data_IF_291139824677
#
_entry.id   IF_291139824677
#
_cell.length_a   1.000
_cell.length_b   1.000
_cell.length_c   1.000
_cell.angle_alpha   90.00
_cell.angle_beta   90.00
_cell.angle_gamma   90.00
#
_symmetry.space_group_name_H-M   'P 1'
#
loop_
_entity.id
_entity.type
_entity.pdbx_description
1 polymer ?
#
# COMPACT_ATOMS: atom_id res chain seq x y z
N UNK A 1 28.33 -46.09 47.11
CA UNK A 1 28.44 -45.34 45.56
C UNK A 1 26.95 -45.03 45.37
N UNK A 2 26.32 -43.96 45.89
CA UNK A 2 24.99 -43.48 45.53
C UNK A 2 24.85 -43.57 44.41
N UNK A 3 23.90 -44.02 43.62
CA UNK A 3 23.40 -44.14 42.34
C UNK A 3 22.60 -42.95 42.25
N UNK A 4 22.75 -42.07 41.36
CA UNK A 4 22.03 -41.20 40.66
C UNK A 4 20.84 -41.54 39.62
N UNK A 5 20.02 -40.94 39.53
CA UNK A 5 18.77 -41.23 39.03
C UNK A 5 18.80 -40.58 37.45
N UNK A 6 18.77 -41.43 36.94
CA UNK A 6 18.79 -41.35 35.38
C UNK A 6 17.56 -40.49 35.22
N UNK A 7 17.78 -39.26 34.86
CA UNK A 7 16.69 -38.44 34.13
C UNK A 7 16.42 -38.78 32.66
N UNK A 8 15.02 -38.94 32.75
CA UNK A 8 14.31 -39.13 31.54
C UNK A 8 13.79 -37.80 30.88
N UNK A 9 14.84 -37.85 29.74
CA UNK A 9 14.23 -36.59 28.72
C UNK A 9 12.80 -37.18 28.29
N UNK A 10 11.83 -36.16 28.82
CA UNK A 10 10.72 -36.14 27.86
C UNK A 10 10.49 -35.48 27.04
N UNK A 11 10.70 -35.98 25.51
CA UNK A 11 10.83 -34.85 24.29
C UNK A 11 9.09 -35.01 24.40
N UNK A 12 8.24 -33.75 24.45
CA UNK A 12 6.99 -33.44 24.59
C UNK A 12 6.55 -32.36 23.40
N UNK A 13 6.72 -32.92 22.14
CA UNK A 13 6.25 -31.63 21.51
C UNK A 13 5.42 -30.77 21.39
N UNK A 14 5.85 -29.43 21.20
CA UNK A 14 5.15 -28.59 21.19
C UNK A 14 5.42 -27.14 20.13
N UNK A 15 5.32 -27.84 19.24
CA UNK A 15 4.81 -26.66 17.71
C UNK A 15 3.43 -26.30 17.57
N UNK A 16 3.41 -25.44 18.77
CA UNK A 16 2.22 -24.38 18.78
C UNK A 16 2.56 -23.56 17.61
N UNK A 17 1.71 -23.75 16.20
CA UNK A 17 1.82 -23.08 15.21
C UNK A 17 0.71 -21.42 15.48
N UNK A 18 1.09 -20.78 15.49
CA UNK A 18 -0.11 -19.42 15.29
C UNK A 18 0.54 -18.66 14.04
N UNK A 19 -0.38 -18.79 12.69
CA UNK A 19 -0.42 -18.15 12.05
C UNK A 19 0.30 -16.61 12.05
N UNK A 20 0.92 -16.31 10.92
CA UNK A 20 0.46 -15.05 9.88
C UNK A 20 0.78 -15.58 8.49
N UNK A 21 -0.40 -15.69 7.70
CA UNK A 21 -0.21 -15.87 6.70
C UNK A 21 0.38 -14.92 5.53
N UNK A 22 1.41 -14.70 5.39
CA UNK A 22 1.93 -13.16 4.70
C UNK A 22 1.23 -13.43 2.91
N UNK A 23 0.29 -12.14 3.14
CA UNK A 23 -0.51 -12.13 1.64
C UNK A 23 0.44 -12.63 0.63
N UNK A 24 -0.43 -13.34 -0.62
CA UNK A 24 0.91 -13.53 -1.48
C UNK A 24 0.84 -12.67 -1.96
N UNK A 25 2.65 -12.35 -2.02
CA UNK A 25 3.21 -10.98 -3.09
C UNK A 25 2.42 -11.29 -4.51
N UNK A 26 1.49 -10.97 -5.28
CA UNK A 26 0.66 -11.11 -6.29
C UNK A 26 1.61 -10.37 -6.58
N UNK A 27 2.96 -10.25 -7.30
CA UNK A 27 3.69 -9.30 -8.32
C UNK A 27 2.48 -8.37 -9.38
N UNK A 28 2.31 -7.11 -9.65
CA UNK A 28 1.05 -6.77 -10.00
C UNK A 28 1.43 -7.16 -11.66
N UNK A 29 0.80 -7.82 -12.17
CA UNK A 29 0.03 -8.52 -13.54
C UNK A 29 0.83 -7.10 -14.31
N UNK A 30 1.40 -7.83 -15.13
CA UNK A 30 2.45 -7.67 -16.50
C UNK A 30 1.61 -6.56 -17.62
N UNK A 31 0.19 -7.39 -17.54
CA UNK A 31 -0.97 -6.59 -18.26
C UNK A 31 -2.16 -5.66 -17.58
N UNK A 32 -2.18 -4.41 -17.61
CA UNK A 32 -2.99 -3.30 -17.08
C UNK A 32 -4.17 -3.61 -17.18
N UNK A 33 -5.61 -3.44 -16.97
CA UNK A 33 -6.66 -3.99 -17.28
C UNK A 33 -7.15 -3.66 -18.34
N UNK A 34 -7.03 -2.58 -19.24
CA UNK A 34 -7.56 -1.67 -20.55
C UNK A 34 -6.54 -3.12 -21.58
N UNK A 35 -5.30 -3.93 -21.28
CA UNK A 35 -5.09 -5.10 -22.21
C UNK A 35 -5.74 -6.30 -21.95
N UNK A 36 -5.39 -6.52 -20.77
CA UNK A 36 -6.91 -7.86 -20.41
C UNK A 36 -8.22 -8.23 -21.06
N UNK A 37 -8.47 -6.92 -21.10
CA UNK A 37 -10.17 -6.77 -21.75
C UNK A 37 -9.85 -6.75 -23.22
N UNK A 38 -8.79 -6.55 -24.16
CA UNK A 38 -8.55 -6.59 -25.30
C UNK A 38 -8.17 -7.88 -25.84
N UNK A 39 -7.40 -8.96 -24.84
CA UNK A 39 -6.71 -10.32 -24.91
C UNK A 39 -8.56 -10.65 -25.03
N UNK A 40 -9.25 -10.79 -23.78
CA UNK A 40 -10.95 -11.21 -23.54
C UNK A 40 -11.51 -10.55 -24.63
N UNK A 41 -11.47 -9.86 -24.98
CA UNK A 41 -12.68 -9.22 -26.23
C UNK A 41 -12.28 -10.38 -27.62
N UNK A 42 -10.65 -10.24 -27.49
CA UNK A 42 -10.19 -10.88 -28.69
C UNK A 42 -10.46 -12.29 -28.51
N UNK A 43 -10.35 -13.19 -27.52
CA UNK A 43 -10.83 -14.39 -27.35
C UNK A 43 -12.16 -14.45 -27.41
N UNK A 44 -13.47 -13.53 -27.04
CA UNK A 44 -14.52 -13.99 -27.58
C UNK A 44 -14.85 -13.70 -28.91
N UNK A 45 -14.44 -13.03 -29.04
CA UNK A 45 -14.77 -12.79 -31.11
C UNK A 45 -14.08 -14.51 -31.84
N UNK A 46 -13.06 -14.42 -31.35
CA UNK A 46 -12.70 -15.42 -32.04
C UNK A 46 -13.32 -17.06 -31.64
N UNK A 47 -14.34 -16.83 -30.65
CA UNK A 47 -14.90 -17.93 -29.99
C UNK A 47 -16.56 -18.09 -30.52
N UNK A 48 -16.93 -17.05 -30.86
CA UNK A 48 -17.81 -16.59 -31.57
C UNK A 48 -17.99 -17.15 -33.58
N UNK A 49 -16.90 -16.82 -33.52
CA UNK A 49 -16.61 -16.60 -34.99
C UNK A 49 -16.21 -18.71 -35.39
N UNK A 50 -15.63 -19.01 -34.17
CA UNK A 50 -15.23 -20.46 -34.77
C UNK A 50 -16.32 -21.50 -33.98
N UNK A 51 -17.55 -21.37 -34.20
CA UNK A 51 -18.82 -21.95 -33.53
C UNK A 51 -18.42 -23.57 -33.40
N UNK A 52 -17.36 -24.32 -33.99
CA UNK A 52 -16.93 -25.83 -34.39
C UNK A 52 -14.86 -25.96 -33.99
N UNK A 53 -14.34 -25.12 -33.54
CA UNK A 53 -13.18 -25.09 -33.39
C UNK A 53 -13.27 -25.38 -31.65
N UNK A 54 -11.94 -26.20 -31.53
CA UNK A 54 -11.32 -26.71 -30.02
C UNK A 54 -11.14 -25.40 -29.80
N UNK A 55 -11.39 -25.58 -28.26
CA UNK A 55 -10.95 -24.65 -27.28
C UNK A 55 -9.55 -24.04 -27.50
N UNK A 56 -8.42 -24.91 -27.62
CA UNK A 56 -7.03 -24.29 -27.43
C UNK A 56 -6.84 -23.82 -28.98
N UNK A 57 -7.46 -24.25 -30.19
CA UNK A 57 -6.93 -23.34 -31.46
C UNK A 57 -7.69 -22.09 -30.92
N UNK A 58 -8.86 -21.26 -30.37
CA UNK A 58 -9.18 -20.34 -30.10
C UNK A 58 -7.94 -19.50 -29.32
N UNK A 59 -7.32 -20.61 -28.16
CA UNK A 59 -6.28 -19.33 -27.59
C UNK A 59 -4.91 -19.61 -28.37
N UNK A 60 -4.64 -20.51 -29.03
CA UNK A 60 -3.64 -20.12 -29.99
C UNK A 60 -3.66 -19.00 -30.93
N UNK A 61 -5.18 -18.58 -31.40
CA UNK A 61 -5.27 -17.69 -32.54
C UNK A 61 -5.23 -16.34 -31.76
N UNK A 62 -5.81 -16.44 -30.37
CA UNK A 62 -5.62 -15.34 -29.47
C UNK A 62 -4.33 -14.78 -29.16
N UNK A 63 -3.76 -15.50 -28.63
CA UNK A 63 -2.03 -15.57 -28.37
C UNK A 63 -1.13 -15.01 -29.71
N UNK A 64 -1.15 -15.50 -30.66
CA UNK A 64 -0.51 -15.06 -31.99
C UNK A 64 -1.57 -13.32 -32.05
N UNK A 65 -2.57 -13.21 -32.42
CA UNK A 65 -3.15 -11.92 -32.90
C UNK A 65 -2.77 -11.11 -31.76
N UNK A 66 -2.79 -11.23 -30.69
CA UNK A 66 -2.46 -9.88 -28.98
C UNK A 66 -1.11 -10.56 -29.10
N UNK A 67 -0.22 -11.06 -29.50
CA UNK A 67 1.28 -11.43 -29.66
C UNK A 67 1.72 -11.33 -27.91
N UNK A 68 0.73 -11.99 -27.16
CA UNK A 68 0.89 -12.75 -25.80
C UNK A 68 1.40 -14.38 -25.83
N UNK A 69 2.12 -14.55 -24.77
CA UNK A 69 1.92 -16.42 -24.26
C UNK A 69 0.67 -16.91 -24.38
N UNK A 70 0.07 -18.28 -24.79
CA UNK A 70 -0.80 -19.12 -24.31
C UNK A 70 -1.22 -19.29 -22.82
N UNK A 71 -0.54 -19.59 -22.26
CA UNK A 71 -0.38 -19.41 -21.02
C UNK A 71 -0.82 -17.79 -19.95
N UNK A 72 -0.41 -16.91 -20.78
CA UNK A 72 -1.14 -15.73 -20.32
C UNK A 72 -2.71 -15.15 -20.62
N UNK A 73 -2.59 -16.25 -21.44
CA UNK A 73 -4.60 -16.16 -22.20
C UNK A 73 -5.23 -16.80 -21.44
N UNK A 74 -4.98 -18.21 -20.76
CA UNK A 74 -5.80 -18.80 -20.03
C UNK A 74 -5.69 -18.51 -18.63
N UNK A 75 -4.10 -17.80 -18.51
CA UNK A 75 -4.21 -16.98 -16.55
C UNK A 75 -5.73 -15.89 -16.81
N UNK A 76 -5.62 -15.30 -17.66
CA UNK A 76 -6.85 -13.78 -17.91
C UNK A 76 -7.86 -14.53 -18.11
N UNK A 77 -8.29 -15.69 -18.46
CA UNK A 77 -9.54 -16.17 -18.84
C UNK A 77 -10.14 -17.07 -17.63
N UNK A 78 -9.27 -17.54 -16.78
CA UNK A 78 -9.09 -18.01 -15.45
C UNK A 78 -9.34 -17.05 -14.48
N UNK A 79 -8.87 -15.76 -14.61
CA UNK A 79 -8.85 -14.62 -13.45
C UNK A 79 -10.59 -14.23 -14.19
N UNK A 80 -10.74 -13.75 -15.19
CA UNK A 80 -12.24 -13.11 -15.89
C UNK A 80 -13.43 -14.23 -15.23
N UNK A 81 -13.03 -15.16 -15.29
CA UNK A 81 -14.18 -16.58 -14.96
C UNK A 81 -14.23 -15.99 -13.37
N UNK A 82 -13.32 -15.92 -12.64
CA UNK A 82 -13.44 -15.31 -11.05
C UNK A 82 -14.17 -14.48 -10.63
N UNK A 83 -13.86 -13.51 -11.47
CA UNK A 83 -14.66 -11.71 -11.55
C UNK A 83 -16.18 -11.73 -11.66
N UNK A 84 -17.34 -11.46 -10.50
CA UNK A 84 -18.66 -11.39 -10.74
C UNK A 84 -19.14 -11.01 -12.19
N UNK A 85 -18.26 -10.00 -12.67
CA UNK A 85 -18.84 -9.16 -13.62
C UNK A 85 -17.90 -9.67 -15.16
N UNK A 86 -17.13 -10.51 -15.65
CA UNK A 86 -16.22 -10.45 -16.23
C UNK A 86 -15.45 -9.59 -15.88
N UNK A 87 -14.90 -8.18 -16.05
CA UNK A 87 -14.33 -7.34 -15.85
C UNK A 87 -13.21 -7.46 -15.06
N UNK A 88 -12.01 -7.47 -15.87
CA UNK A 88 -10.12 -8.08 -14.95
C UNK A 88 -10.18 -6.46 -14.69
N UNK A 89 -10.39 -6.84 -12.97
CA UNK A 89 -10.16 -5.02 -12.35
C UNK A 89 -8.24 -5.69 -12.20
N UNK A 90 -7.44 -4.50 -13.08
CA UNK A 90 -6.00 -4.95 -12.13
C UNK A 90 -6.14 -4.84 -10.48
N UNK A 91 -5.43 -6.20 -9.31
CA UNK A 91 -5.03 -5.22 -8.31
C UNK A 91 -5.41 -4.21 -7.95
N UNK A 92 -5.98 -3.23 -7.83
CA UNK A 92 -5.55 -1.71 -6.71
C UNK A 92 -4.96 -1.72 -5.90
N UNK A 93 -3.83 -1.21 -5.73
CA UNK A 93 -2.73 -0.88 -4.96
C UNK A 93 -3.93 -0.84 -3.08
N UNK A 94 -4.18 -1.55 -2.28
CA UNK A 94 -4.69 -1.37 -1.05
C UNK A 94 -3.77 -0.42 -0.05
N UNK A 95 -4.78 1.15 -0.66
CA UNK A 95 -3.69 2.19 0.08
C UNK A 95 -4.83 2.54 1.23
N UNK A 96 -4.57 1.37 1.99
CA UNK A 96 -5.23 1.46 3.57
C UNK A 96 -4.43 2.99 4.03
N UNK A 97 -5.33 3.64 4.32
CA UNK A 97 -4.44 5.11 4.98
C UNK A 97 -4.18 4.73 6.04
N UNK A 98 -3.07 5.08 6.45
CA UNK A 98 -2.36 4.78 7.94
C UNK A 98 -3.38 5.33 9.42
N UNK A 99 -3.60 4.71 10.11
CA UNK A 99 -4.57 4.95 10.92
C UNK A 99 -4.36 6.40 12.21
N UNK A 100 -3.09 6.60 12.23
CA UNK A 100 -2.90 7.83 12.60
C UNK A 100 -3.27 8.73 11.85
N UNK A 101 -2.98 8.81 10.96
CA UNK A 101 -3.33 10.36 9.46
C UNK A 101 -4.63 10.18 9.28
N UNK A 102 -5.35 8.97 8.98
CA UNK A 102 -6.76 9.60 9.25
C UNK A 102 -8.11 9.48 10.04
N UNK A 103 -7.29 9.45 11.05
CA UNK A 103 -7.87 9.49 12.34
C UNK A 103 -8.13 11.10 13.27
N UNK A 104 -7.43 11.95 12.80
CA UNK A 104 -7.07 13.23 13.41
C UNK A 104 -8.24 14.19 13.09
N UNK A 105 -9.02 14.72 14.31
CA UNK A 105 -10.02 15.21 13.85
C UNK A 105 -9.50 16.97 13.51
N UNK A 106 -10.68 18.21 13.35
CA UNK A 106 -10.26 18.96 12.98
C UNK A 106 -9.51 20.08 14.12
N UNK A 107 -9.84 19.96 15.33
CA UNK A 107 -9.44 20.67 16.72
C UNK A 107 -7.94 20.12 16.26
N UNK A 108 -7.72 18.24 16.15
CA UNK A 108 -6.27 18.37 16.30
C UNK A 108 -4.73 18.90 15.53
N UNK A 109 -5.60 18.86 14.23
CA UNK A 109 -5.34 19.66 12.97
C UNK A 109 -4.83 21.06 12.97
N UNK A 110 -5.63 21.93 13.66
CA UNK A 110 -5.42 23.00 14.01
C UNK A 110 -4.28 23.18 14.90
N UNK A 111 -4.36 22.45 16.61
CA UNK A 111 -2.85 22.52 17.00
C UNK A 111 -1.78 21.95 16.45
N UNK A 112 -2.09 21.33 15.43
CA UNK A 112 -0.42 21.29 14.67
C UNK A 112 -0.16 22.24 13.86
N UNK A 113 -1.11 22.91 13.06
CA UNK A 113 -0.88 23.81 12.37
C UNK A 113 -0.74 25.46 13.39
N UNK A 114 -1.02 25.10 14.86
CA UNK A 114 0.04 27.02 15.58
C UNK A 114 1.16 26.38 15.82
N UNK A 115 1.53 25.33 16.45
CA UNK A 115 2.74 24.55 16.36
C UNK A 115 4.55 25.04 15.64
N UNK A 116 4.59 24.86 14.26
CA UNK A 116 5.40 25.77 13.72
C UNK A 116 5.19 27.41 14.40
N UNK A 117 3.79 27.91 13.76
CA UNK A 117 3.71 29.33 14.45
C UNK A 117 4.36 29.93 15.63
N UNK A 118 4.38 29.05 16.93
CA UNK A 118 4.82 28.90 17.80
C UNK A 118 6.30 29.27 17.80
N UNK A 119 7.10 28.26 17.21
CA UNK A 119 8.51 28.44 17.09
C UNK A 119 8.88 29.64 16.35
N UNK A 120 8.09 29.83 15.42
CA UNK A 120 8.76 31.62 14.80
C UNK A 120 8.60 32.60 16.02
N UNK A 121 7.72 32.47 16.36
CA UNK A 121 6.82 33.88 17.39
C UNK A 121 8.12 33.35 18.74
N UNK A 122 9.26 32.28 19.02
CA UNK A 122 9.97 32.32 20.29
C UNK A 122 11.06 32.55 19.29
N UNK A 123 11.08 33.08 18.03
CA UNK A 123 12.33 33.31 16.77
C UNK A 123 13.74 31.56 17.29
N UNK A 124 12.90 30.28 17.06
CA UNK A 124 13.52 28.86 16.99
C UNK A 124 13.09 28.44 15.77
N UNK A 125 14.24 27.69 15.41
CA UNK A 125 13.28 27.50 13.78
C UNK A 125 12.67 25.95 14.02
N UNK A 126 11.58 25.22 13.47
CA UNK A 126 10.62 24.36 13.50
C UNK A 126 11.67 23.23 13.00
N UNK A 127 11.84 22.45 13.54
CA UNK A 127 12.02 20.86 12.87
C UNK A 127 10.93 19.89 13.37
N UNK A 128 10.95 18.97 12.78
CA UNK A 128 10.13 17.98 12.73
C UNK A 128 10.27 17.17 14.12
N UNK A 129 11.73 16.80 14.72
CA UNK A 129 11.62 16.22 15.80
C UNK A 129 11.35 17.33 16.64
N UNK A 130 11.38 18.66 17.08
CA UNK A 130 10.90 19.43 18.34
C UNK A 130 9.81 19.30 18.13
N UNK A 131 8.89 19.68 17.12
CA UNK A 131 7.31 19.55 16.33
C UNK A 131 6.72 18.33 17.30
N UNK A 132 7.67 17.40 16.96
CA UNK A 132 6.83 16.15 17.58
C UNK A 132 7.08 15.68 18.82
N UNK A 133 8.22 16.22 19.71
CA UNK A 133 7.99 16.46 21.23
C UNK A 133 7.00 17.21 21.61
N UNK A 134 6.91 18.72 21.12
CA UNK A 134 5.59 18.81 21.28
C UNK A 134 3.94 18.42 21.41
N UNK A 135 3.53 18.02 19.89
CA UNK A 135 2.53 18.12 19.71
C UNK A 135 2.24 16.06 20.40
N UNK A 136 3.05 15.80 21.27
CA UNK A 136 2.55 14.17 21.73
C UNK A 136 2.56 15.03 23.10
N UNK A 137 3.05 16.19 23.70
CA UNK A 137 2.45 16.38 25.23
C UNK A 137 1.06 17.12 24.94
N UNK A 138 0.18 17.22 26.14
CA UNK A 138 -1.08 17.47 26.23
C UNK A 138 -1.30 19.04 25.44
N UNK A 139 -2.59 19.62 25.10
CA UNK A 139 -3.75 18.54 24.72
C UNK A 139 -3.81 17.96 24.11
N UNK A 140 -2.75 17.68 23.21
CA UNK A 140 -3.16 16.47 21.53
C UNK A 140 -2.97 14.97 22.17
N UNK A 141 -1.59 14.69 22.47
CA UNK A 141 -1.41 13.49 22.77
C UNK A 141 -1.11 12.59 21.89
N UNK A 142 -0.31 13.01 20.98
CA UNK A 142 -0.18 12.41 19.44
C UNK A 142 0.30 11.13 19.42
N UNK A 143 -0.26 10.18 18.74
CA UNK A 143 0.36 8.55 18.61
C UNK A 143 1.04 8.34 18.19
N UNK A 144 1.77 9.44 17.14
CA UNK A 144 2.12 9.28 16.18
C UNK A 144 4.04 9.13 15.71
N UNK A 145 4.35 8.96 14.75
CA UNK A 145 5.66 8.65 14.30
C UNK A 145 6.30 10.38 13.67
N UNK A 146 7.42 10.66 13.58
CA UNK A 146 7.71 12.29 12.63
C UNK A 146 7.14 11.21 11.34
N UNK A 147 7.54 10.31 10.34
CA UNK A 147 6.70 10.27 9.26
C UNK A 147 5.69 10.59 9.21
N UNK A 148 4.81 10.18 10.49
CA UNK A 148 3.28 10.61 10.10
C UNK A 148 2.97 12.03 10.51
N UNK A 149 3.81 12.63 11.51
CA UNK A 149 3.43 14.17 11.59
C UNK A 149 3.99 14.71 9.97
N UNK A 150 5.57 14.43 9.36
CA UNK A 150 5.48 15.24 8.48
C UNK A 150 4.02 14.85 7.23
N UNK A 151 3.51 14.06 7.15
CA UNK A 151 2.38 14.05 6.50
C UNK A 151 1.46 14.64 6.56
N UNK A 152 0.99 14.53 7.76
CA UNK A 152 0.19 15.61 8.50
C UNK A 152 0.12 17.12 7.91
N UNK A 153 1.48 17.80 8.70
CA UNK A 153 1.86 18.86 8.46
C UNK A 153 2.20 19.28 6.87
N UNK A 154 2.71 18.18 6.10
CA UNK A 154 2.36 18.55 4.80
C UNK A 154 0.85 18.36 4.08
N UNK A 155 -0.02 17.88 4.22
CA UNK A 155 -1.67 18.24 3.92
C UNK A 155 -2.39 19.31 4.87
N UNK A 156 -1.22 19.73 5.93
CA UNK A 156 -1.83 21.62 6.82
C UNK A 156 -0.80 22.28 5.36
N UNK A 157 -0.73 22.31 4.11
CA UNK A 157 0.03 23.32 3.50
C UNK A 157 1.24 23.67 4.11
N UNK A 158 1.97 22.94 4.69
CA UNK A 158 3.34 23.43 5.55
C UNK A 158 4.79 22.68 4.03
N UNK A 159 5.43 23.20 3.88
CA UNK A 159 6.66 22.70 2.96
C UNK A 159 7.73 23.44 3.60
N UNK A 160 8.71 22.39 3.67
CA UNK A 160 10.42 22.53 3.89
C UNK A 160 11.19 23.70 2.77
N UNK A 161 11.16 24.68 2.70
CA UNK A 161 11.70 25.67 1.78
C UNK A 161 13.30 26.05 2.11
N UNK A 162 14.32 25.98 0.55
CA UNK A 162 15.38 26.41 1.02
C UNK A 162 15.39 28.32 0.58
N UNK A 163 16.06 28.69 1.99
CA UNK A 163 16.52 29.74 2.24
C UNK A 163 17.93 30.17 1.39
N UNK A 164 17.75 31.76 1.30
CA UNK A 164 19.48 32.27 0.74
C UNK A 164 20.25 31.69 1.98
N UNK A 165 20.63 31.01 2.88
CA UNK A 165 21.43 31.05 4.41
C UNK A 165 22.10 29.31 4.11
N UNK A 166 21.20 28.27 2.67
CA UNK A 166 20.71 27.24 2.20
C UNK A 166 20.96 26.30 3.65
N UNK A 167 20.34 27.03 4.16
CA UNK A 167 19.33 26.10 5.36
C UNK A 167 17.68 25.32 4.61
N UNK A 168 17.28 25.11 4.97
CA UNK A 168 15.54 24.50 4.65
C UNK A 168 14.96 24.73 6.16
N UNK A 169 13.80 25.87 5.78
CA UNK A 169 12.69 26.06 7.19
C UNK A 169 11.22 25.39 6.41
N UNK A 170 10.59 25.42 7.79
CA UNK A 170 9.27 24.78 7.34
C UNK A 170 8.38 25.85 6.96
N UNK A 171 7.96 26.29 6.03
CA UNK A 171 7.19 27.75 6.12
C UNK A 171 5.74 26.99 5.64
N UNK A 172 4.53 27.75 5.60
CA UNK A 172 2.83 27.51 5.36
C UNK A 172 3.47 28.10 3.84
N UNK A 173 2.22 26.96 2.94
CA UNK A 173 1.88 27.76 1.49
C UNK A 173 1.10 28.80 1.63
N UNK A 174 1.36 30.08 1.15
CA UNK A 174 0.77 31.28 0.47
C UNK A 174 -0.28 30.92 -0.81
N UNK A 175 0.38 30.19 -1.40
CA UNK A 175 -0.27 30.00 -3.14
C UNK A 175 -1.73 29.77 -2.90
N UNK A 176 -2.91 30.26 -3.09
CA UNK A 176 -4.00 30.41 -3.14
C UNK A 176 -4.47 31.26 -4.33
#
# INVERSE_FOLDING_TARGET
MEQLPEVQHDSRSKKRHYDIGRPSRHSPSRYKSQSRNIIMNVHQFFAQEGSCETMEKVVQKTATATRVSMNTVERIKAEAKKSPNGVICSPTPSSRPSPVVGQLDDFDRECIRREPLSFYERGELPTLSALLERVKQPPLSFQGSQSSLYKIVKKLWFKYRKVQSSRKILMEREDI
#
